data_IF_237437744953
#
_entry.id   IF_237437744953
#
_cell.length_a   1.000
_cell.length_b   1.000
_cell.length_c   1.000
_cell.angle_alpha   90.00
_cell.angle_beta   90.00
_cell.angle_gamma   90.00
#
_symmetry.space_group_name_H-M   'P 1'
#
loop_
_entity.id
_entity.type
_entity.pdbx_description
1 polymer ?
#
# COMPACT_ATOMS: atom_id res chain seq x y z
N UNK A 1 -2.26 19.66 -36.82
CA UNK A 1 -2.32 20.05 -35.14
C UNK A 1 -2.40 18.99 -34.23
N UNK A 2 -3.10 18.13 -34.49
CA UNK A 2 -3.36 17.10 -33.63
C UNK A 2 -2.64 16.25 -33.36
N UNK A 3 -1.37 15.66 -34.37
CA UNK A 3 -0.45 14.74 -34.27
C UNK A 3 0.59 15.51 -33.21
N UNK A 4 1.00 16.75 -33.66
CA UNK A 4 2.20 17.15 -32.43
C UNK A 4 1.41 17.45 -31.20
N UNK A 5 0.53 17.44 -30.82
CA UNK A 5 -0.80 17.10 -29.72
C UNK A 5 -0.04 16.01 -28.87
N UNK A 6 -0.88 14.65 -29.86
CA UNK A 6 0.04 13.40 -29.14
C UNK A 6 1.26 13.07 -29.43
N UNK A 7 2.04 13.86 -30.03
CA UNK A 7 3.77 13.24 -29.76
C UNK A 7 3.94 14.16 -28.67
N UNK A 8 3.52 15.39 -28.02
CA UNK A 8 4.34 16.31 -27.10
C UNK A 8 3.63 15.21 -25.77
N UNK A 9 2.21 14.68 -25.82
CA UNK A 9 1.57 14.53 -24.85
C UNK A 9 2.30 12.86 -24.23
N UNK A 10 2.79 11.88 -25.70
CA UNK A 10 3.23 10.64 -25.36
C UNK A 10 4.83 10.39 -25.11
N UNK A 11 5.24 11.57 -25.48
CA UNK A 11 6.71 12.07 -25.00
C UNK A 11 6.47 12.16 -23.49
N UNK A 12 5.76 13.16 -23.03
CA UNK A 12 5.70 13.22 -21.86
C UNK A 12 5.83 12.07 -21.25
N UNK A 13 4.90 11.55 -21.27
CA UNK A 13 4.27 10.27 -20.72
C UNK A 13 5.30 9.17 -21.14
N UNK A 14 6.39 9.13 -21.44
CA UNK A 14 7.45 7.88 -21.97
C UNK A 14 8.32 8.42 -20.77
N UNK A 15 8.60 10.13 -20.61
CA UNK A 15 9.50 10.63 -19.31
C UNK A 15 9.23 9.89 -18.43
N UNK A 16 8.62 10.04 -17.75
CA UNK A 16 7.53 10.06 -16.61
C UNK A 16 7.31 8.57 -16.21
N UNK A 17 7.22 7.81 -17.73
CA UNK A 17 7.07 6.36 -17.51
C UNK A 17 8.18 5.58 -17.01
N UNK A 18 9.27 5.92 -17.05
CA UNK A 18 10.40 5.20 -16.22
C UNK A 18 10.49 5.26 -14.84
N UNK A 19 10.12 6.74 -14.04
CA UNK A 19 9.92 7.21 -12.79
C UNK A 19 8.54 6.44 -12.24
N UNK A 20 7.52 5.84 -13.13
CA UNK A 20 6.17 5.57 -12.52
C UNK A 20 6.61 4.02 -12.32
N UNK A 21 7.32 3.32 -13.47
CA UNK A 21 7.78 2.13 -13.34
C UNK A 21 8.57 1.82 -12.37
N UNK A 22 9.78 2.83 -11.54
CA UNK A 22 10.35 2.53 -10.77
C UNK A 22 9.52 2.55 -9.42
N UNK A 23 8.59 3.77 -9.25
CA UNK A 23 7.41 3.92 -7.96
C UNK A 23 6.79 2.25 -7.88
N UNK A 24 6.45 1.84 -8.86
CA UNK A 24 5.42 0.35 -9.14
C UNK A 24 6.14 -0.72 -8.66
N UNK A 25 7.37 -0.52 -9.18
CA UNK A 25 8.59 -2.03 -8.38
C UNK A 25 8.69 -1.32 -6.86
N UNK A 26 9.11 -0.18 -6.75
CA UNK A 26 9.20 -0.12 -5.01
C UNK A 26 7.97 -0.05 -4.17
N UNK A 27 6.82 0.20 -4.77
CA UNK A 27 5.25 -0.31 -4.41
C UNK A 27 5.55 -1.81 -4.10
N UNK A 28 5.95 -2.38 -5.11
CA UNK A 28 5.64 -3.69 -4.59
C UNK A 28 6.07 -4.45 -3.54
N UNK A 29 7.34 -3.77 -3.41
CA UNK A 29 8.25 -4.29 -2.50
C UNK A 29 7.74 -3.43 -0.43
N UNK A 30 7.21 -1.96 -1.06
CA UNK A 30 7.33 -1.88 0.35
C UNK A 30 5.40 -2.15 0.79
N UNK A 31 5.10 -2.67 -0.01
CA UNK A 31 3.57 -2.60 0.20
C UNK A 31 3.11 -4.07 1.44
N UNK A 32 4.30 -5.14 1.14
CA UNK A 32 4.14 -6.21 2.31
C UNK A 32 4.90 -6.02 3.32
N UNK A 33 5.63 -4.82 3.32
CA UNK A 33 6.50 -4.41 4.51
C UNK A 33 5.67 -3.60 5.04
N UNK A 34 4.58 -2.38 4.56
CA UNK A 34 3.72 -1.78 5.45
C UNK A 34 2.52 -2.86 6.12
N UNK A 35 2.10 -3.59 4.55
CA UNK A 35 1.34 -4.73 6.11
C UNK A 35 1.59 -5.28 6.73
N UNK A 36 3.01 -5.87 6.91
CA UNK A 36 3.48 -6.57 7.91
C UNK A 36 3.25 -6.29 9.18
N UNK A 37 3.95 -4.76 9.01
CA UNK A 37 4.28 -3.86 10.03
C UNK A 37 2.87 -3.35 10.95
N UNK A 38 1.68 -3.17 9.69
CA UNK A 38 0.67 -2.81 10.24
C UNK A 38 -0.31 -4.36 11.31
N UNK A 39 -0.06 -5.08 10.44
CA UNK A 39 -0.11 -6.84 11.06
C UNK A 39 0.41 -7.03 12.75
N UNK A 40 1.40 -6.81 12.32
CA UNK A 40 2.19 -7.01 13.82
C UNK A 40 1.70 -5.99 14.87
N UNK A 41 1.46 -4.47 14.26
CA UNK A 41 0.92 -3.70 15.39
C UNK A 41 -0.51 -4.15 15.63
N UNK A 42 -1.28 -4.78 15.09
CA UNK A 42 -2.67 -5.02 15.41
C UNK A 42 -2.53 -6.73 16.02
N UNK A 43 -1.55 -7.28 15.76
CA UNK A 43 -1.45 -8.75 16.56
C UNK A 43 -0.56 -7.96 18.25
N UNK A 44 -0.44 -6.90 18.32
CA UNK A 44 0.60 -6.47 19.51
C UNK A 44 -0.68 -6.21 20.52
N UNK A 45 -2.00 -5.62 20.22
CA UNK A 45 -3.17 -5.28 20.60
C UNK A 45 -4.15 -6.37 20.95
N UNK A 46 -4.13 -8.12 20.29
CA UNK A 46 -4.95 -8.96 20.24
C UNK A 46 -3.96 -10.04 20.97
N UNK A 47 -5.29 -10.63 21.41
CA UNK A 47 -4.64 -12.19 22.10
C UNK A 47 -4.95 -13.38 21.14
N UNK A 48 -4.60 -14.02 21.31
CA UNK A 48 -4.44 -15.71 20.65
C UNK A 48 -6.25 -15.82 20.82
N UNK A 49 -6.47 -16.02 22.41
CA UNK A 49 -7.79 -15.54 23.28
C UNK A 49 -9.20 -15.16 22.57
N UNK A 50 -8.61 -13.49 22.30
CA UNK A 50 -9.48 -12.49 21.29
C UNK A 50 -9.80 -13.16 20.03
N UNK A 51 -8.78 -14.22 19.16
CA UNK A 51 -8.64 -14.44 17.34
C UNK A 51 -9.40 -15.97 18.02
N UNK A 52 -9.98 -16.82 19.10
CA UNK A 52 -10.59 -17.88 18.91
C UNK A 52 -12.21 -17.62 19.88
N UNK A 53 -12.62 -16.46 20.22
CA UNK A 53 -13.78 -16.14 20.70
C UNK A 53 -14.43 -15.65 19.81
N UNK A 54 -16.07 -15.80 20.27
CA UNK A 54 -16.98 -15.28 19.78
C UNK A 54 -16.77 -15.30 17.92
N UNK A 55 -17.04 -14.20 17.63
CA UNK A 55 -17.16 -13.65 16.02
C UNK A 55 -15.95 -13.92 15.20
N UNK A 56 -14.94 -15.07 15.60
CA UNK A 56 -13.38 -15.47 15.36
C UNK A 56 -13.43 -16.84 15.92
N UNK A 57 -14.18 -17.58 16.57
CA UNK A 57 -14.52 -18.94 16.86
C UNK A 57 -14.72 -19.24 15.79
N UNK A 58 -14.58 -20.71 15.59
CA UNK A 58 -14.88 -21.46 14.15
C UNK A 58 -15.71 -21.79 13.66
N UNK A 59 -16.54 -20.95 12.92
CA UNK A 59 -18.03 -20.80 12.90
C UNK A 59 -18.03 -19.78 11.30
N UNK A 60 -18.99 -20.23 10.67
CA UNK A 60 -18.92 -19.37 9.45
C UNK A 60 -18.73 -17.77 9.39
N UNK A 61 -18.92 -16.86 11.06
CA UNK A 61 -18.61 -15.41 11.28
C UNK A 61 -16.77 -15.23 10.83
N UNK A 62 -16.30 -16.09 11.20
CA UNK A 62 -14.78 -16.35 10.93
C UNK A 62 -14.15 -15.62 9.98
N UNK A 63 -14.72 -16.49 8.82
CA UNK A 63 -14.26 -15.61 6.83
C UNK A 63 -14.88 -14.37 7.28
N UNK A 64 -15.81 -13.91 7.51
CA UNK A 64 -16.21 -12.43 7.48
C UNK A 64 -15.39 -11.51 8.87
N UNK A 65 -15.12 -12.03 9.28
CA UNK A 65 -13.90 -11.08 10.92
C UNK A 65 -12.79 -11.12 10.21
N UNK A 66 -12.18 -12.28 9.52
CA UNK A 66 -10.87 -12.14 8.90
C UNK A 66 -10.89 -11.14 7.76
N UNK A 67 -11.97 -11.04 7.12
CA UNK A 67 -12.49 -10.27 5.87
C UNK A 67 -12.51 -8.45 5.92
N UNK A 68 -13.22 -7.90 7.44
CA UNK A 68 -13.11 -6.65 8.14
C UNK A 68 -11.47 -6.72 8.55
N UNK A 69 -10.59 -7.38 9.07
CA UNK A 69 -9.05 -7.62 9.73
C UNK A 69 -8.47 -7.32 8.29
N UNK A 70 -8.46 -8.13 7.30
CA UNK A 70 -8.13 -8.03 6.31
C UNK A 70 -8.31 -6.14 5.35
N UNK A 71 -9.80 -5.71 5.77
CA UNK A 71 -9.34 -4.73 4.97
C UNK A 71 -9.49 -3.56 5.75
N UNK A 72 -9.05 -3.84 6.85
CA UNK A 72 -8.37 -2.74 8.07
C UNK A 72 -7.20 -2.12 7.72
N UNK A 73 -6.47 -3.47 7.67
CA UNK A 73 -5.28 -3.92 7.74
C UNK A 73 -4.41 -3.11 6.14
N UNK A 74 -5.54 -3.49 5.27
CA UNK A 74 -5.34 -2.74 3.87
C UNK A 74 -5.25 -1.27 3.85
N UNK A 75 -6.42 -0.79 4.26
CA UNK A 75 -6.75 0.42 4.62
C UNK A 75 -5.89 1.35 5.50
N UNK A 76 -5.11 0.85 6.23
CA UNK A 76 -4.01 1.79 6.94
C UNK A 76 -2.68 1.26 6.15
N UNK A 77 -2.59 0.65 5.69
CA UNK A 77 -1.15 0.00 4.59
C UNK A 77 -1.06 1.18 3.56
N UNK A 78 -1.85 1.66 3.07
CA UNK A 78 -2.08 2.85 2.37
C UNK A 78 -2.12 4.33 2.81
N UNK A 79 -2.34 4.79 4.03
CA UNK A 79 -1.35 6.19 4.16
C UNK A 79 0.13 5.60 4.67
N UNK A 80 0.48 4.68 5.35
CA UNK A 80 1.88 4.52 5.56
C UNK A 80 2.45 4.44 4.05
N UNK A 81 2.05 3.90 2.77
CA UNK A 81 2.86 3.83 1.99
C UNK A 81 2.94 4.96 1.49
N UNK A 82 1.67 6.12 1.52
CA UNK A 82 1.79 7.27 0.95
C UNK A 82 2.75 8.13 1.37
N UNK A 83 2.85 8.02 3.19
CA UNK A 83 4.13 8.89 3.47
C UNK A 83 5.32 8.50 3.53
N UNK A 84 6.23 7.12 3.16
CA UNK A 84 6.86 6.89 2.74
C UNK A 84 6.93 6.94 1.47
N UNK A 85 6.35 6.82 0.13
CA UNK A 85 7.39 7.97 -1.56
C UNK A 85 7.14 9.02 -1.34
N UNK A 86 6.31 10.06 -0.32
CA UNK A 86 6.03 11.38 -0.42
C UNK A 86 7.05 11.51 0.17
N UNK A 87 8.08 10.88 1.58
CA UNK A 87 9.20 11.17 2.33
C UNK A 87 10.67 10.71 1.18
N UNK A 88 10.69 10.03 0.37
CA UNK A 88 11.21 9.84 -0.45
C UNK A 88 11.68 10.86 -1.84
N UNK A 89 10.35 10.99 -2.27
CA UNK A 89 10.97 12.01 -3.13
C UNK A 89 11.07 13.49 -2.83
N UNK A 90 10.53 13.73 -1.47
CA UNK A 90 10.82 15.25 -0.97
C UNK A 90 12.62 14.65 -0.81
N UNK A 91 13.38 13.73 0.25
CA UNK A 91 14.80 13.55 -0.03
C UNK A 91 15.61 13.66 -1.17
N UNK A 92 14.88 13.30 -2.49
CA UNK A 92 15.43 13.07 -3.71
C UNK A 92 15.43 14.14 -4.52
N UNK A 93 14.44 15.29 -4.03
CA UNK A 93 14.43 16.77 -4.63
C UNK A 93 15.53 17.53 -3.74
N UNK A 94 15.61 17.34 -2.61
CA UNK A 94 16.75 17.98 -1.69
C UNK A 94 18.03 17.45 -1.74
N UNK A 95 18.41 16.14 -3.11
CA UNK A 95 19.62 15.91 -2.56
C UNK A 95 20.33 15.99 -4.12
N UNK A 96 19.29 16.96 -5.04
CA UNK A 96 19.78 17.33 -6.14
C UNK A 96 19.65 19.46 -6.45
#
# INVERSE_FOLDING_TARGET
MGDLFLYSYLGSELKYKSLMLFISVVGIIIFPFAKWAVESFFLMFTTREFWNRGLFMDTAGKAGGLAIYGGVVFLLSIPITLVFIITLFITRLSAK
#
